data_IF_824054816069
#
_entry.id   IF_824054816069
#
_cell.length_a   1.000
_cell.length_b   1.000
_cell.length_c   1.000
_cell.angle_alpha   90.00
_cell.angle_beta   90.00
_cell.angle_gamma   90.00
#
_symmetry.space_group_name_H-M   'P 1'
#
loop_
_entity.id
_entity.type
_entity.pdbx_description
1 polymer ?
#
# COMPACT_ATOMS: atom_id res chain seq x y z
N UNK A 1 6.43 2.20 -6.45
CA UNK A 1 7.62 2.00 -5.91
C UNK A 1 8.13 1.15 -6.49
N UNK A 2 10.10 0.70 -6.23
CA UNK A 2 10.72 -0.34 -7.25
C UNK A 2 11.73 -0.92 -5.56
N UNK A 3 10.99 -1.84 -5.04
CA UNK A 3 12.01 -2.31 -3.52
C UNK A 3 13.02 -3.50 -4.27
N UNK A 4 14.57 -3.73 -4.53
CA UNK A 4 15.15 -4.24 -4.70
C UNK A 4 14.73 -5.37 -3.86
N UNK A 5 14.87 -7.03 -4.52
CA UNK A 5 14.67 -8.01 -3.69
C UNK A 5 13.27 -8.27 -3.32
N UNK A 6 12.14 -7.51 -3.43
CA UNK A 6 10.59 -7.37 -3.48
C UNK A 6 10.13 -7.30 -4.91
N UNK A 7 10.50 -5.97 -5.39
CA UNK A 7 9.93 -6.06 -6.88
C UNK A 7 9.23 -4.53 -6.77
N UNK A 8 8.16 -4.28 -7.68
CA UNK A 8 7.21 -2.87 -8.00
C UNK A 8 6.03 -3.04 -7.27
N UNK A 9 5.82 -2.04 -6.54
CA UNK A 9 4.61 -1.66 -5.69
C UNK A 9 3.98 -0.28 -5.97
N UNK A 10 2.60 -0.19 -6.21
CA UNK A 10 2.21 0.79 -6.17
C UNK A 10 1.20 1.12 -4.46
N UNK A 11 1.78 2.54 -4.06
CA UNK A 11 0.84 3.32 -3.23
C UNK A 11 -0.12 4.35 -3.57
N UNK A 12 -1.23 4.63 -2.87
CA UNK A 12 -2.16 4.92 -3.07
C UNK A 12 -2.37 5.97 -1.25
N UNK A 13 -2.01 6.95 -1.14
CA UNK A 13 -2.44 7.70 0.09
C UNK A 13 -2.63 9.31 -0.11
N UNK A 14 -4.14 8.86 0.97
CA UNK A 14 -4.68 10.33 1.00
C UNK A 14 -4.47 10.89 2.74
N UNK A 15 -4.51 11.92 2.76
CA UNK A 15 -4.63 13.10 3.99
C UNK A 15 -5.03 14.15 3.41
N UNK A 16 -5.70 14.31 5.05
CA UNK A 16 -6.67 15.35 5.20
C UNK A 16 -5.65 16.92 6.03
N UNK A 17 -6.26 18.07 6.01
CA UNK A 17 -5.95 19.36 7.08
C UNK A 17 -7.44 19.41 7.27
N UNK A 18 -8.34 19.11 7.24
CA UNK A 18 -9.73 19.79 7.23
C UNK A 18 -10.08 18.44 8.72
N UNK A 19 -10.58 18.80 9.47
CA UNK A 19 -10.52 17.48 10.70
C UNK A 19 -12.21 17.18 10.94
N UNK A 20 -12.99 17.80 9.82
CA UNK A 20 -14.43 17.34 9.35
C UNK A 20 -14.33 15.88 8.58
N UNK A 21 -13.46 15.46 7.69
CA UNK A 21 -13.02 14.81 7.44
C UNK A 21 -12.59 13.29 7.99
N UNK A 22 -13.62 12.43 7.64
CA UNK A 22 -13.20 10.82 8.70
C UNK A 22 -12.25 10.22 7.46
N UNK A 23 -11.87 8.93 8.30
CA UNK A 23 -10.63 7.67 7.82
C UNK A 23 -11.00 7.39 6.72
N UNK A 24 -12.75 7.29 6.92
CA UNK A 24 -13.19 6.01 5.95
C UNK A 24 -13.53 7.12 4.61
N UNK A 25 -13.53 8.59 4.50
CA UNK A 25 -13.67 9.35 3.38
C UNK A 25 -12.21 9.60 2.91
N UNK A 26 -11.09 8.99 3.33
CA UNK A 26 -10.29 8.81 2.84
C UNK A 26 -9.85 7.61 1.83
N UNK A 27 -9.99 6.70 2.83
CA UNK A 27 -10.06 5.00 2.25
C UNK A 27 -10.90 5.12 0.77
N UNK A 28 -11.86 5.60 1.04
CA UNK A 28 -13.04 5.91 -0.44
C UNK A 28 -11.89 6.61 -1.47
N UNK A 29 -11.27 7.68 -0.86
CA UNK A 29 -10.33 7.93 -2.13
C UNK A 29 -9.53 7.27 -2.63
N UNK A 30 -8.60 6.09 -1.85
CA UNK A 30 -7.42 5.25 -2.16
C UNK A 30 -8.09 4.39 -2.90
N UNK A 31 -9.26 3.78 -2.50
CA UNK A 31 -10.23 2.77 -3.25
C UNK A 31 -10.15 3.25 -4.37
N UNK A 32 -10.98 4.62 -5.17
CA UNK A 32 -11.25 4.65 -6.05
C UNK A 32 -9.71 5.04 -6.96
N UNK A 33 -8.96 5.46 -6.72
CA UNK A 33 -7.47 5.66 -7.37
C UNK A 33 -6.85 4.13 -7.62
N UNK A 34 -7.10 2.85 -6.21
CA UNK A 34 -6.55 1.65 -6.61
C UNK A 34 -7.25 1.36 -7.83
N UNK A 35 -8.47 1.08 -8.04
CA UNK A 35 -9.34 0.85 -8.87
C UNK A 35 -9.05 1.50 -10.19
N UNK A 36 -8.70 2.51 -10.88
CA UNK A 36 -8.40 3.19 -11.61
C UNK A 36 -6.81 2.26 -12.49
N UNK A 37 -5.95 2.30 -11.53
CA UNK A 37 -4.66 0.77 -11.94
C UNK A 37 -5.26 -0.50 -11.95
N UNK A 38 -5.99 -0.65 -12.15
CA UNK A 38 -7.09 -1.89 -11.76
C UNK A 38 -6.57 -2.94 -10.55
N UNK A 39 -5.73 -2.54 -9.62
CA UNK A 39 -5.24 -3.23 -8.31
C UNK A 39 -6.67 -3.88 -7.69
N UNK A 40 -6.92 -5.15 -7.26
CA UNK A 40 -7.68 -6.22 -6.90
C UNK A 40 -7.75 -6.03 -5.25
N UNK A 41 -8.21 -6.71 -4.83
CA UNK A 41 -8.12 -6.73 -3.25
C UNK A 41 -7.11 -8.37 -3.09
N UNK A 42 -7.23 -8.79 -3.31
CA UNK A 42 -6.05 -10.28 -2.95
C UNK A 42 -4.72 -9.32 -4.07
N UNK A 43 -4.68 -8.35 -4.48
CA UNK A 43 -3.06 -7.69 -4.43
C UNK A 43 -2.52 -6.46 -3.26
N UNK A 44 -3.49 -6.02 -2.67
CA UNK A 44 -3.20 -5.12 -1.48
C UNK A 44 -1.93 -6.33 -0.48
N UNK A 45 -1.18 -5.62 -0.01
CA UNK A 45 0.05 -6.36 1.01
C UNK A 45 -0.17 -5.34 2.71
N UNK A 46 -0.90 -6.20 3.38
CA UNK A 46 -0.75 -5.25 4.70
C UNK A 46 0.31 -5.47 5.70
N UNK A 47 1.45 -5.63 5.33
CA UNK A 47 2.89 -5.64 5.92
C UNK A 47 3.85 -4.60 5.21
N UNK A 48 4.92 -3.53 6.01
CA UNK A 48 5.83 -2.74 5.17
C UNK A 48 6.68 -3.73 4.73
N UNK A 49 7.24 -2.38 3.53
CA UNK A 49 8.56 -3.23 2.96
C UNK A 49 9.38 -3.42 4.24
N UNK A 50 9.77 -2.73 5.26
CA UNK A 50 10.83 -3.44 6.25
C UNK A 50 10.76 -4.79 6.92
N UNK A 51 9.06 -5.06 7.18
CA UNK A 51 8.36 -6.46 7.02
C UNK A 51 9.25 -7.28 6.68
N UNK A 52 8.32 -7.01 5.39
CA UNK A 52 8.48 -7.84 3.58
C UNK A 52 10.52 -8.07 3.65
N UNK A 53 11.42 -6.97 3.59
CA UNK A 53 12.61 -7.36 3.49
C UNK A 53 13.19 -8.52 4.86
N UNK A 54 12.78 -7.83 5.98
CA UNK A 54 13.29 -9.19 7.23
C UNK A 54 12.70 -10.19 6.69
N UNK A 55 12.02 -10.78 6.37
CA UNK A 55 11.41 -12.16 5.78
C UNK A 55 12.27 -12.77 5.17
N UNK A 56 12.40 -12.12 3.54
CA UNK A 56 13.50 -12.52 2.49
C UNK A 56 14.64 -12.21 2.97
N UNK A 57 15.24 -11.78 3.50
CA UNK A 57 16.53 -11.75 4.87
C UNK A 57 16.61 -13.99 5.31
N UNK A 58 15.77 -13.52 6.39
CA UNK A 58 15.55 -14.63 6.83
C UNK A 58 14.99 -15.77 6.46
N UNK A 59 14.68 -16.43 4.96
CA UNK A 59 14.07 -16.97 4.28
C UNK A 59 15.63 -17.53 3.30
N UNK A 60 16.42 -16.54 3.23
CA UNK A 60 17.44 -17.33 2.22
C UNK A 60 18.75 -17.29 2.93
N UNK A 61 18.66 -17.75 4.24
CA UNK A 61 19.48 -18.52 5.19
C UNK A 61 18.87 -19.68 5.65
#
# INVERSE_FOLDING_TARGET
DEVRELGSYLEVEAIQTDPSMTEDALQEQCVAYARLFSVREEDYVDRSYSDLLVDAIRNTR
#
